data_IF_346146910146
#
_entry.id   IF_346146910146
#
_cell.length_a   1.000
_cell.length_b   1.000
_cell.length_c   1.000
_cell.angle_alpha   90.00
_cell.angle_beta   90.00
_cell.angle_gamma   90.00
#
_symmetry.space_group_name_H-M   'P 1'
#
loop_
_entity.id
_entity.type
_entity.pdbx_description
1 polymer ?
#
# COMPACT_ATOMS: atom_id res chain seq x y z
N UNK A 1 3.77 -23.95 -5.40
CA UNK A 1 3.50 -22.90 -5.05
C UNK A 1 2.73 -23.20 -3.63
N UNK A 2 3.38 -22.86 -2.51
CA UNK A 2 2.78 -22.63 -1.09
C UNK A 2 3.14 -21.47 -0.36
N UNK A 3 2.23 -21.27 0.68
CA UNK A 3 1.94 -19.97 1.54
C UNK A 3 3.03 -20.47 2.33
N UNK A 4 3.67 -19.23 3.74
CA UNK A 4 4.94 -19.82 4.39
C UNK A 4 4.14 -19.53 5.94
N UNK A 5 3.96 -20.54 6.71
CA UNK A 5 3.37 -20.09 8.23
C UNK A 5 4.41 -20.28 8.67
N UNK A 6 4.52 -18.83 9.64
CA UNK A 6 5.87 -19.46 10.50
C UNK A 6 5.28 -19.17 12.24
N UNK A 7 5.86 -18.84 13.00
CA UNK A 7 5.21 -18.82 14.33
C UNK A 7 5.39 -17.24 14.54
N UNK A 8 4.37 -17.12 15.58
CA UNK A 8 4.40 -15.41 15.99
C UNK A 8 5.73 -14.55 16.49
N UNK A 9 6.50 -15.49 17.06
CA UNK A 9 8.17 -14.55 17.10
C UNK A 9 8.49 -14.45 16.20
N UNK A 10 8.65 -15.39 15.23
CA UNK A 10 9.44 -15.46 13.46
C UNK A 10 8.54 -13.98 12.85
N UNK A 11 7.22 -13.91 12.78
CA UNK A 11 6.63 -12.99 12.35
C UNK A 11 6.89 -11.63 12.58
N UNK A 12 7.37 -11.54 14.05
CA UNK A 12 7.92 -10.00 14.72
C UNK A 12 9.36 -9.80 14.68
N UNK A 13 10.22 -10.68 14.11
CA UNK A 13 11.61 -10.56 14.13
C UNK A 13 11.47 -10.10 12.14
N UNK A 14 11.06 -10.52 11.64
CA UNK A 14 10.87 -10.44 10.39
C UNK A 14 10.10 -9.25 10.08
N UNK A 15 9.11 -8.35 10.90
CA UNK A 15 8.29 -7.61 10.68
C UNK A 15 9.42 -6.16 11.66
N UNK A 16 9.99 -6.78 12.59
CA UNK A 16 11.01 -5.57 13.12
C UNK A 16 12.38 -5.41 11.88
N UNK A 17 12.78 -5.90 11.13
CA UNK A 17 13.45 -6.18 9.98
C UNK A 17 13.41 -5.67 9.15
N UNK A 18 11.91 -5.87 8.23
CA UNK A 18 11.00 -4.78 7.60
C UNK A 18 10.98 -3.16 7.59
N UNK A 19 11.25 -2.87 8.62
CA UNK A 19 10.58 -1.97 9.87
C UNK A 19 11.77 -1.10 10.07
N UNK A 20 13.15 -1.52 9.99
CA UNK A 20 14.59 -0.91 10.01
C UNK A 20 15.25 -0.27 8.25
N UNK A 21 16.03 0.11 8.50
CA UNK A 21 16.39 0.75 7.43
C UNK A 21 17.47 -0.21 6.42
N UNK A 22 17.66 -1.29 7.02
CA UNK A 22 18.15 -1.80 6.23
C UNK A 22 16.78 -3.55 5.58
N UNK A 23 15.66 -3.15 5.44
CA UNK A 23 14.76 -3.55 4.89
C UNK A 23 15.08 -4.48 2.68
N UNK A 24 15.61 -3.45 2.63
CA UNK A 24 15.91 -3.67 0.86
C UNK A 24 17.01 -4.97 1.04
N UNK A 25 17.97 -5.47 2.15
CA UNK A 25 18.40 -6.69 2.13
C UNK A 25 17.61 -7.88 2.39
N UNK A 26 16.17 -7.83 2.13
CA UNK A 26 15.31 -8.58 2.17
C UNK A 26 14.98 -8.54 0.06
N UNK A 27 14.81 -9.99 -0.35
CA UNK A 27 14.66 -9.45 -1.79
C UNK A 27 13.28 -8.88 -1.52
N UNK A 28 13.03 -8.52 -2.51
CA UNK A 28 11.33 -7.42 -3.26
C UNK A 28 10.27 -8.41 -3.05
N UNK A 29 10.75 -9.95 -4.06
CA UNK A 29 9.90 -10.67 -3.84
C UNK A 29 9.55 -11.43 -2.54
N UNK A 30 10.28 -11.46 -1.83
CA UNK A 30 9.90 -11.90 -0.43
C UNK A 30 9.22 -11.03 0.55
N UNK A 31 9.26 -9.50 0.13
CA UNK A 31 8.82 -8.52 0.98
C UNK A 31 7.40 -8.82 0.38
N UNK A 32 7.35 -8.89 -1.13
CA UNK A 32 6.15 -9.07 -1.52
C UNK A 32 4.63 -10.12 -0.66
N UNK A 33 6.05 -11.04 -1.27
CA UNK A 33 5.19 -12.62 -0.14
C UNK A 33 4.70 -12.41 1.33
N UNK A 34 5.59 -11.71 1.74
CA UNK A 34 4.99 -11.60 3.26
C UNK A 34 3.81 -10.91 3.57
N UNK A 35 3.61 -9.72 2.81
CA UNK A 35 2.30 -8.95 2.78
C UNK A 35 1.36 -9.60 2.40
N UNK A 36 1.47 -10.66 0.80
CA UNK A 36 0.50 -11.37 0.72
C UNK A 36 -0.10 -12.41 1.73
N UNK A 37 0.91 -13.34 2.39
CA UNK A 37 0.79 -14.05 3.37
C UNK A 37 0.15 -14.12 4.36
N UNK A 38 0.65 -12.46 5.18
CA UNK A 38 0.07 -12.25 6.48
C UNK A 38 -1.12 -11.54 6.36
N UNK A 39 -1.72 -10.97 5.14
CA UNK A 39 -2.88 -11.17 4.94
C UNK A 39 -3.78 -11.99 4.58
N UNK A 40 -3.24 -12.84 3.74
CA UNK A 40 -4.10 -14.28 3.66
C UNK A 40 -4.45 -15.28 4.95
N UNK A 41 -3.51 -15.05 6.10
CA UNK A 41 -3.59 -15.67 7.20
C UNK A 41 -4.42 -15.05 8.53
N UNK A 42 -4.34 -13.26 7.80
CA UNK A 42 -5.07 -12.81 8.87
C UNK A 42 -6.66 -13.03 8.28
N UNK A 43 -6.95 -13.06 7.29
CA UNK A 43 -8.56 -13.35 7.11
C UNK A 43 -9.40 -14.40 6.92
N UNK A 44 -8.24 -15.98 7.27
CA UNK A 44 -8.37 -16.98 7.32
C UNK A 44 -8.11 -17.35 8.98
N UNK A 45 -8.60 -16.08 9.71
CA UNK A 45 -8.29 -16.51 11.21
C UNK A 45 -7.23 -17.08 11.81
N UNK A 46 -6.06 -16.89 11.08
CA UNK A 46 -4.49 -17.76 11.76
C UNK A 46 -3.82 -17.27 11.90
N UNK A 47 -3.89 -15.37 11.73
CA UNK A 47 -3.15 -15.17 12.26
C UNK A 47 -3.95 -13.72 12.71
N UNK A 48 -3.52 -13.34 14.06
CA UNK A 48 -3.91 -11.68 14.41
C UNK A 48 -3.48 -10.50 13.10
N UNK A 49 -5.02 -10.17 12.68
CA UNK A 49 -4.84 -8.44 11.92
C UNK A 49 -3.58 -7.33 11.92
N UNK A 50 -3.78 -7.65 13.79
CA UNK A 50 -2.39 -6.37 13.56
C UNK A 50 -1.17 -7.22 13.34
N UNK A 51 -0.65 -8.13 13.43
CA UNK A 51 0.58 -8.80 12.47
C UNK A 51 0.79 -7.89 11.30
N UNK A 52 -0.59 -8.32 10.06
CA UNK A 52 -0.52 -8.10 9.21
C UNK A 52 -0.54 -6.55 8.42
N UNK A 53 -0.95 -5.83 10.09
CA UNK A 53 -0.60 -4.30 9.61
C UNK A 53 0.48 -3.32 10.21
N UNK A 54 1.46 -4.13 10.79
CA UNK A 54 2.93 -4.41 11.41
C UNK A 54 3.31 -4.37 10.27
N UNK A 55 3.50 -5.89 9.60
CA UNK A 55 4.24 -6.24 8.53
C UNK A 55 4.13 -5.20 7.22
N UNK A 56 2.97 -4.50 7.10
CA UNK A 56 2.65 -3.67 6.07
C UNK A 56 3.31 -2.12 6.30
N UNK A 57 4.09 -1.97 7.73
CA UNK A 57 3.82 -0.75 7.97
C UNK A 57 5.19 0.12 7.59
N UNK A 58 6.05 -0.62 6.86
CA UNK A 58 7.42 -0.41 6.14
C UNK A 58 6.93 -0.02 4.57
N UNK A 59 5.94 -0.30 4.22
CA UNK A 59 5.56 0.02 3.12
C UNK A 59 5.79 1.86 2.97
N UNK A 60 5.19 2.32 4.06
CA UNK A 60 5.72 4.04 4.10
C UNK A 60 7.40 4.36 3.30
N UNK A 61 8.69 3.63 3.85
CA UNK A 61 9.50 3.17 3.22
C UNK A 61 9.65 3.11 1.78
N UNK A 62 8.95 2.01 1.36
CA UNK A 62 9.16 1.31 0.26
C UNK A 62 8.65 2.08 -1.24
N UNK A 63 9.23 1.88 -2.44
CA UNK A 63 9.21 2.48 -3.58
C UNK A 63 9.22 1.42 -4.69
N UNK A 64 9.64 0.26 -4.72
CA UNK A 64 9.24 -0.93 -5.62
C UNK A 64 7.71 -1.41 -5.72
N UNK A 65 7.24 -1.03 -7.00
CA UNK A 65 5.70 -1.64 -7.68
C UNK A 65 5.97 -3.26 -6.93
N UNK A 66 6.97 -4.19 -7.18
CA UNK A 66 6.45 -5.15 -6.71
C UNK A 66 6.44 -5.66 -4.93
N UNK A 67 6.97 -5.19 -4.07
CA UNK A 67 6.63 -5.01 -3.09
C UNK A 67 5.08 -4.58 -2.88
N UNK A 68 4.98 -2.98 -3.30
CA UNK A 68 3.56 -2.48 -3.31
C UNK A 68 2.69 -3.55 -3.60
N UNK A 69 2.60 -4.19 -4.79
CA UNK A 69 1.49 -4.80 -5.50
C UNK A 69 0.23 -5.69 -4.46
N UNK A 70 1.49 -6.86 -3.66
CA UNK A 70 0.03 -7.59 -2.57
C UNK A 70 -0.39 -6.32 -1.87
N UNK A 71 -0.07 -5.29 -1.69
CA UNK A 71 -1.23 -4.34 -0.63
C UNK A 71 -2.01 -3.74 -1.62
N UNK A 72 -1.89 -3.09 -3.04
CA UNK A 72 -3.28 -3.04 -3.84
C UNK A 72 -4.08 -4.19 -4.32
N UNK A 73 -4.19 -5.29 -3.99
CA UNK A 73 -4.57 -6.45 -3.79
C UNK A 73 -5.09 -6.78 -2.47
N UNK A 74 -4.67 -6.43 -1.53
CA UNK A 74 -5.65 -5.99 -0.43
C UNK A 74 -6.61 -5.07 -0.01
N UNK A 75 -6.10 -3.57 -0.76
CA UNK A 75 -7.33 -2.23 -0.92
C UNK A 75 -8.10 -3.08 -2.38
N UNK A 76 -7.69 -3.63 -2.99
CA UNK A 76 -8.78 -4.08 -4.00
C UNK A 76 -9.92 -5.36 -3.15
N UNK A 77 -9.41 -5.94 -2.83
CA UNK A 77 -10.62 -6.89 -1.79
C UNK A 77 -11.34 -6.64 -0.59
N UNK A 78 -10.47 -5.67 0.12
CA UNK A 78 -11.54 -4.89 1.17
C UNK A 78 -11.99 -3.80 0.52
N UNK A 79 -12.41 -3.15 -0.82
CA UNK A 79 -12.97 -2.17 -1.25
C UNK A 79 -14.02 -2.07 -0.83
N UNK A 80 -14.81 -3.43 -1.03
CA UNK A 80 -16.51 -3.90 -0.19
C UNK A 80 -17.03 -2.75 0.81
N UNK A 81 -16.25 -2.85 2.14
CA UNK A 81 -16.28 -2.01 3.13
C UNK A 81 -16.17 -0.64 3.34
N UNK A 82 -15.55 -0.11 2.01
CA UNK A 82 -15.11 1.58 1.95
C UNK A 82 -16.65 2.27 2.22
N UNK A 83 -17.51 1.72 1.26
CA UNK A 83 -19.10 2.80 1.12
C UNK A 83 -19.49 2.59 2.73
N UNK A 84 -19.35 1.93 3.56
CA UNK A 84 -19.57 2.06 4.62
C UNK A 84 -19.13 3.59 5.82
N UNK A 85 -20.17 3.61 6.46
CA UNK A 85 -19.42 4.74 7.56
C UNK A 85 -18.75 4.03 9.21
N UNK A 86 -18.72 2.83 9.62
CA UNK A 86 -18.57 2.67 10.76
C UNK A 86 -16.96 2.27 11.17
N UNK A 87 -16.55 2.15 12.20
CA UNK A 87 -15.41 2.34 12.76
C UNK A 87 -13.98 1.48 12.11
N UNK A 88 -14.48 0.10 11.49
CA UNK A 88 -13.84 -0.78 10.67
C UNK A 88 -13.16 0.06 9.34
N UNK A 89 -14.31 0.65 9.12
CA UNK A 89 -13.85 1.13 7.57
C UNK A 89 -13.41 2.26 7.85
N UNK A 90 -13.33 3.07 8.69
CA UNK A 90 -12.59 4.39 9.22
C UNK A 90 -11.07 3.97 9.32
N UNK A 91 -11.06 3.04 9.82
CA UNK A 91 -9.73 2.14 10.41
C UNK A 91 -9.18 1.84 9.22
N UNK A 92 -9.29 0.92 8.26
CA UNK A 92 -9.03 0.61 7.07
C UNK A 92 -8.56 1.59 6.15
N UNK A 93 -9.56 3.03 6.23
CA UNK A 93 -9.06 3.73 5.16
C UNK A 93 -7.81 5.02 5.48
N UNK A 94 -8.44 4.88 7.00
CA UNK A 94 -7.03 5.42 7.76
C UNK A 94 -5.46 5.27 7.48
N UNK A 95 -5.18 3.87 7.87
CA UNK A 95 -4.70 2.86 7.89
C UNK A 95 -3.74 2.91 6.90
N UNK A 96 -4.87 2.63 5.35
CA UNK A 96 -4.13 3.12 3.87
C UNK A 96 -3.81 3.91 4.09
N UNK A 97 -4.29 5.16 4.05
CA UNK A 97 -4.19 6.56 3.79
C UNK A 97 -2.01 6.60 4.66
N UNK A 98 -2.34 6.30 5.87
CA UNK A 98 -0.88 6.75 6.35
C UNK A 98 0.23 5.77 5.42
N UNK A 99 0.11 5.03 4.55
CA UNK A 99 1.38 4.35 3.94
C UNK A 99 1.38 5.42 2.15
N UNK A 100 0.14 5.49 1.98
CA UNK A 100 0.21 5.84 0.59
C UNK A 100 0.35 7.00 0.53
N UNK A 101 0.15 8.31 1.20
CA UNK A 101 0.40 9.81 1.79
C UNK A 101 1.62 10.03 1.38
N UNK A 102 3.32 9.10 2.84
CA UNK A 102 3.87 9.00 2.79
C UNK A 102 4.81 8.69 0.92
N UNK A 103 4.06 7.51 0.56
CA UNK A 103 4.77 7.04 -0.94
C UNK A 103 4.44 8.11 -2.27
N UNK A 104 3.36 8.90 -2.09
CA UNK A 104 3.36 10.45 -3.04
C UNK A 104 4.30 11.25 -2.57
N UNK A 105 4.23 11.14 -1.08
CA UNK A 105 5.31 11.99 -1.09
C UNK A 105 6.67 11.99 -1.72
N UNK A 106 7.30 10.92 -1.40
CA UNK A 106 8.50 10.42 -2.19
C UNK A 106 8.27 10.63 -3.74
N UNK A 107 7.79 9.98 -4.68
CA UNK A 107 7.33 9.51 -5.97
C UNK A 107 6.68 10.77 -6.54
N UNK A 108 6.39 11.49 -6.09
CA UNK A 108 5.58 12.79 -6.45
C UNK A 108 4.18 12.53 -7.10
N UNK A 109 3.28 13.48 -7.28
CA UNK A 109 2.05 13.64 -7.65
C UNK A 109 1.68 13.43 -9.25
N UNK A 110 3.07 13.83 -9.88
CA UNK A 110 3.18 14.15 -11.38
C UNK A 110 4.07 13.21 -12.06
N UNK A 111 3.64 12.94 -13.32
CA UNK A 111 4.69 11.78 -13.81
C UNK A 111 6.03 12.72 -14.41
N UNK A 112 7.34 12.50 -14.06
CA UNK A 112 8.42 12.73 -14.77
C UNK A 112 8.91 12.33 -15.98
N UNK A 113 9.71 12.95 -16.77
CA UNK A 113 9.96 12.15 -18.21
C UNK A 113 11.68 11.64 -18.12
N UNK A 114 11.72 11.26 -17.22
CA UNK A 114 12.66 9.93 -16.45
C UNK A 114 12.54 9.12 -15.84
N UNK A 115 10.69 9.05 -15.65
CA UNK A 115 10.32 8.14 -14.60
C UNK A 115 10.75 6.35 -15.37
N UNK A 116 10.97 5.67 -14.55
CA UNK A 116 10.87 4.47 -14.96
C UNK A 116 9.62 3.98 -14.96
N UNK A 117 8.75 3.13 -15.75
CA UNK A 117 7.71 2.18 -15.99
C UNK A 117 7.13 1.57 -15.00
N UNK A 118 7.94 1.56 -14.00
CA UNK A 118 7.36 0.58 -12.78
C UNK A 118 6.59 1.83 -11.83
N UNK A 119 7.73 3.06 -11.39
CA UNK A 119 7.42 3.96 -10.67
C UNK A 119 6.03 5.21 -11.42
N UNK A 120 5.91 5.04 -12.58
CA UNK A 120 4.68 5.22 -13.21
C UNK A 120 3.27 4.42 -12.86
N UNK A 121 3.64 2.79 -12.92
CA UNK A 121 2.62 2.21 -12.31
C UNK A 121 2.54 2.17 -11.04
N UNK A 122 3.40 2.40 -9.84
CA UNK A 122 3.06 2.87 -8.47
C UNK A 122 2.41 4.10 -8.12
N UNK A 123 3.11 5.13 -9.03
CA UNK A 123 2.50 6.49 -8.99
C UNK A 123 0.45 6.21 -9.28
N UNK A 124 0.48 5.80 -10.25
CA UNK A 124 -1.22 5.83 -10.83
C UNK A 124 -1.67 4.92 -9.99
N UNK A 125 -1.32 3.62 -9.85
CA UNK A 125 -1.77 2.67 -8.21
C UNK A 125 -2.39 3.56 -6.76
N UNK A 126 -1.33 4.14 -6.43
CA UNK A 126 -1.15 5.08 -5.09
C UNK A 126 -2.30 5.86 -5.41
N UNK A 127 -1.99 6.95 -6.18
CA UNK A 127 -2.94 8.15 -6.72
C UNK A 127 -4.37 7.59 -6.85
N UNK A 128 -5.07 6.67 -7.45
CA UNK A 128 -6.15 5.79 -7.04
C UNK A 128 -6.62 5.44 -6.19
N UNK A 129 -6.20 4.82 -5.55
CA UNK A 129 -6.82 4.24 -4.09
C UNK A 129 -6.31 5.58 -3.08
N UNK A 130 -5.60 6.47 -3.18
CA UNK A 130 -5.70 7.74 -2.15
C UNK A 130 -6.84 8.62 -2.08
N UNK A 131 -7.41 8.79 -3.59
CA UNK A 131 -8.35 9.52 -4.17
C UNK A 131 -9.44 8.75 -3.72
N UNK A 132 -9.87 7.67 -3.91
CA UNK A 132 -10.64 6.65 -3.42
C UNK A 132 -11.09 6.84 -2.61
N UNK A 133 -9.73 6.27 -1.45
CA UNK A 133 -10.07 6.74 0.28
C UNK A 133 -10.20 7.82 1.03
N UNK A 134 -10.00 9.18 -0.13
CA UNK A 134 -10.60 10.24 0.64
C UNK A 134 -9.25 11.39 0.87
N UNK A 135 -7.55 11.24 0.22
CA UNK A 135 -7.24 12.15 0.46
C UNK A 135 -7.18 13.46 -0.34
N UNK A 136 -6.88 14.26 0.57
CA UNK A 136 -7.37 15.75 -0.27
C UNK A 136 -6.31 16.16 -1.03
N UNK A 137 -5.38 16.13 -0.69
CA UNK A 137 -4.10 16.51 -2.03
C UNK A 137 -4.27 15.32 -3.35
N UNK A 138 -4.65 14.75 -3.08
CA UNK A 138 -4.69 13.28 -4.22
C UNK A 138 -5.69 14.07 -5.29
N UNK A 139 -7.39 14.68 -4.22
CA UNK A 139 -8.86 14.89 -4.66
C UNK A 139 -8.55 16.10 -5.59
N UNK A 140 -7.34 17.23 -4.72
CA UNK A 140 -6.90 18.51 -5.49
C UNK A 140 -5.90 18.34 -7.03
N UNK A 141 -5.43 17.16 -6.45
CA UNK A 141 -4.51 17.28 -8.04
C UNK A 141 -5.55 16.59 -9.17
N UNK A 142 -6.32 15.65 -8.74
CA UNK A 142 -7.21 14.91 -9.95
C UNK A 142 -8.24 15.85 -10.39
N UNK A 143 -8.72 16.95 -9.96
CA UNK A 143 -9.58 18.11 -9.95
C UNK A 143 -8.70 18.99 -10.84
N UNK A 144 -7.15 19.71 -10.66
CA UNK A 144 -6.66 20.38 -11.25
C UNK A 144 -6.37 19.86 -12.90
N UNK A 145 -5.85 18.32 -12.67
CA UNK A 145 -5.63 17.86 -14.13
C UNK A 145 -6.89 17.56 -15.34
N UNK A 146 -8.22 17.55 -13.88
CA UNK A 146 -9.46 17.56 -15.23
C UNK A 146 -9.82 18.91 -15.82
N UNK A 147 -9.39 19.81 -14.83
CA UNK A 147 -9.76 21.40 -15.14
C UNK A 147 -9.11 21.88 -16.29
N UNK A 148 -7.72 21.15 -16.37
CA UNK A 148 -6.41 21.50 -17.33
C UNK A 148 -7.32 20.86 -18.72
N UNK A 149 -7.47 19.81 -18.50
CA UNK A 149 -7.62 18.90 -19.85
C UNK A 149 -8.82 19.37 -20.80
N UNK A 150 -10.09 19.85 -19.63
CA UNK A 150 -11.18 20.16 -20.19
C UNK A 150 -10.56 21.65 -21.08
N UNK A 151 -9.61 22.61 -20.62
CA UNK A 151 -9.37 23.81 -21.19
C UNK A 151 -8.27 23.48 -22.71
N UNK A 152 -7.93 22.49 -22.52
CA UNK A 152 -6.95 22.13 -23.63
C UNK A 152 -7.38 20.79 -24.02
N UNK A 153 -8.30 20.70 -24.92
CA UNK A 153 -9.08 19.23 -25.69
C UNK A 153 -7.78 18.69 -26.33
#
# INVERSE_FOLDING_TARGET
YYRVFYNLESWLKIISYLNSENYTNINVLNRAQIIDDTFHLAISGKLNFYVFWEATSYLKSETDYVAWYPMFKVVEHMSYILPYYDIESKNFKMKVLMQLVPLLQKIGYEEEPNDDSLIKCLRQEALRWACVLGDSECKKHAEYKLQWHLLNP
#
